data_IF_857741793969
#
_entry.id   IF_857741793969
#
_cell.length_a   1.000
_cell.length_b   1.000
_cell.length_c   1.000
_cell.angle_alpha   90.00
_cell.angle_beta   90.00
_cell.angle_gamma   90.00
#
_symmetry.space_group_name_H-M   'P 1'
#
loop_
_entity.id
_entity.type
_entity.pdbx_description
1 polymer ?
#
# COMPACT_ATOMS: atom_id res chain seq x y z
N UNK A 1 7.42 8.87 -10.86
CA UNK A 1 6.26 9.69 -10.17
C UNK A 1 7.36 10.88 -9.59
N UNK A 2 7.88 11.98 -10.46
CA UNK A 2 8.78 12.72 -10.35
C UNK A 2 8.38 14.10 -9.86
N UNK A 3 7.76 14.57 -8.49
CA UNK A 3 6.91 15.58 -8.46
C UNK A 3 8.09 16.42 -7.38
N UNK A 4 8.20 17.64 -7.53
CA UNK A 4 8.79 18.49 -6.58
C UNK A 4 7.96 18.26 -5.19
N UNK A 5 8.45 18.95 -4.07
CA UNK A 5 8.48 18.68 -3.10
C UNK A 5 7.07 19.14 -2.66
N UNK A 6 7.04 20.31 -3.00
CA UNK A 6 5.24 21.38 -2.84
C UNK A 6 4.24 20.40 -3.35
N UNK A 7 4.85 19.87 -4.79
CA UNK A 7 2.81 19.20 -4.84
C UNK A 7 3.01 17.67 -4.50
N UNK A 8 4.15 16.89 -3.54
CA UNK A 8 4.04 16.00 -2.38
C UNK A 8 3.05 16.88 -1.44
N UNK A 9 3.76 17.95 -1.32
CA UNK A 9 2.59 18.32 0.39
C UNK A 9 1.27 18.87 -0.08
N UNK A 10 1.17 19.55 -1.30
CA UNK A 10 -0.32 19.42 -1.78
C UNK A 10 -0.96 18.25 -1.42
N UNK A 11 -0.65 17.40 -2.25
CA UNK A 11 -1.40 15.88 -2.32
C UNK A 11 -1.76 15.56 -1.18
N UNK A 12 -0.82 15.98 -0.20
CA UNK A 12 -0.51 15.26 1.34
C UNK A 12 -1.94 16.11 2.09
N UNK A 13 -2.30 17.40 1.92
CA UNK A 13 -2.95 18.55 2.32
C UNK A 13 -4.35 17.84 1.63
N UNK A 14 -4.49 17.49 0.65
CA UNK A 14 -5.66 17.07 0.29
C UNK A 14 -6.15 16.11 0.34
N UNK A 15 -5.13 15.24 0.95
CA UNK A 15 -5.27 13.62 1.59
C UNK A 15 -5.81 14.25 2.83
N UNK A 16 -5.90 15.08 3.56
CA UNK A 16 -6.21 15.31 4.75
C UNK A 16 -7.37 15.78 4.61
N UNK A 17 -7.65 17.08 3.85
CA UNK A 17 -8.88 17.47 3.67
C UNK A 17 -9.95 16.49 3.02
N UNK A 18 -9.87 15.10 2.74
CA UNK A 18 -10.24 14.02 2.55
C UNK A 18 -10.37 13.13 3.36
N UNK A 19 -9.89 13.41 4.24
CA UNK A 19 -9.99 12.56 5.24
C UNK A 19 -9.29 11.48 5.55
N UNK A 20 -8.45 11.63 5.05
CA UNK A 20 -7.10 10.48 5.05
C UNK A 20 -6.38 10.84 6.15
N UNK A 21 -5.26 9.86 7.00
CA UNK A 21 -4.37 10.43 7.93
C UNK A 21 -3.06 9.04 7.60
N UNK A 22 -2.82 8.62 6.81
CA UNK A 22 -1.81 8.28 6.07
C UNK A 22 -1.54 8.41 5.00
N UNK A 23 -0.87 8.46 3.94
CA UNK A 23 -0.32 8.59 2.59
C UNK A 23 0.81 7.72 2.51
N UNK A 24 0.73 6.44 1.42
CA UNK A 24 1.88 5.82 0.44
C UNK A 24 2.72 6.88 -0.06
N UNK A 25 4.21 6.56 -0.06
CA UNK A 25 5.00 7.85 -1.28
C UNK A 25 5.88 6.55 -1.65
N UNK A 26 5.80 6.83 -3.16
CA UNK A 26 7.29 6.10 -3.87
C UNK A 26 8.54 6.95 -3.46
N UNK A 27 9.10 6.34 -2.74
CA UNK A 27 9.95 6.61 -2.22
C UNK A 27 11.71 6.30 -3.11
N UNK A 28 12.62 7.09 -3.71
CA UNK A 28 13.26 6.86 -4.44
C UNK A 28 14.25 7.68 -4.55
N UNK A 29 15.75 6.61 -4.68
CA UNK A 29 17.38 7.61 -3.67
C UNK A 29 17.50 8.69 -4.64
N UNK A 30 17.02 8.76 -6.17
CA UNK A 30 17.44 10.12 -7.01
C UNK A 30 15.96 11.27 -6.36
N UNK A 31 15.21 11.29 -4.98
CA UNK A 31 14.64 12.51 -4.72
C UNK A 31 15.41 12.95 -3.46
N UNK A 32 14.87 14.30 -3.38
CA UNK A 32 15.10 14.75 -2.11
C UNK A 32 14.25 14.57 -1.29
N UNK A 33 14.19 13.19 -0.55
CA UNK A 33 13.35 12.98 0.21
C UNK A 33 13.34 13.56 1.59
N UNK A 34 14.21 14.56 2.23
CA UNK A 34 14.42 15.27 3.22
C UNK A 34 13.72 16.52 3.12
N UNK A 35 13.73 17.18 2.04
CA UNK A 35 12.67 18.03 1.49
C UNK A 35 11.90 18.06 1.21
N UNK A 36 11.38 16.95 0.64
CA UNK A 36 9.86 16.21 0.20
C UNK A 36 9.15 15.80 1.75
N UNK A 37 10.09 15.46 2.46
CA UNK A 37 9.08 14.79 3.99
C UNK A 37 8.99 16.46 5.00
N UNK A 38 9.83 16.97 4.77
CA UNK A 38 10.24 18.22 5.35
C UNK A 38 8.73 19.40 4.75
N UNK A 39 8.23 19.19 4.03
CA UNK A 39 7.32 20.30 2.92
C UNK A 39 6.04 19.77 3.33
N UNK A 40 5.85 18.39 3.56
CA UNK A 40 4.62 17.90 3.77
C UNK A 40 4.37 17.71 5.35
N UNK A 41 5.24 17.83 6.33
CA UNK A 41 4.95 18.19 7.34
C UNK A 41 4.69 19.48 8.03
N UNK A 42 4.46 20.30 7.09
CA UNK A 42 4.23 22.06 7.30
C UNK A 42 2.95 21.72 7.19
N UNK A 43 2.44 21.31 6.34
CA UNK A 43 0.95 21.39 5.79
C UNK A 43 0.61 20.45 6.25
N UNK A 44 0.34 18.88 6.98
CA UNK A 44 -0.23 18.43 7.84
C UNK A 44 -0.23 18.02 8.98
N UNK A 45 -1.44 17.66 9.68
CA UNK A 45 -1.41 17.50 11.08
C UNK A 45 -0.34 16.67 11.70
N UNK A 46 0.02 16.59 12.92
CA UNK A 46 1.30 15.44 13.53
C UNK A 46 1.01 14.53 13.52
N UNK A 47 -0.48 14.09 13.83
CA UNK A 47 -0.75 12.55 13.51
C UNK A 47 -0.91 11.99 11.73
N UNK A 48 -0.64 12.29 10.75
CA UNK A 48 -0.44 11.94 9.62
C UNK A 48 0.63 11.42 9.38
N UNK A 49 1.07 10.27 8.99
CA UNK A 49 1.82 9.17 8.40
C UNK A 49 2.12 9.29 7.07
N UNK A 50 3.50 8.56 6.89
CA UNK A 50 3.63 8.43 6.07
C UNK A 50 4.61 7.21 5.60
N UNK A 51 3.98 6.07 4.51
CA UNK A 51 4.40 4.84 4.32
C UNK A 51 5.26 4.79 2.87
N UNK A 52 6.80 4.41 3.55
CA UNK A 52 7.81 4.87 2.31
C UNK A 52 8.22 4.04 1.71
N UNK A 53 7.68 3.67 0.26
CA UNK A 53 8.19 2.24 -0.66
C UNK A 53 9.19 2.86 -1.31
N UNK A 54 10.23 2.30 -1.73
CA UNK A 54 11.62 2.06 -1.95
C UNK A 54 11.53 1.03 -3.16
N UNK A 55 10.52 -0.08 -3.42
CA UNK A 55 11.05 -0.83 -4.60
C UNK A 55 11.99 -1.16 -4.50
N UNK A 56 12.86 -1.38 -3.68
CA UNK A 56 14.03 -2.39 -3.71
C UNK A 56 15.54 -0.64 -4.20
N UNK A 57 14.77 -0.08 -4.45
CA UNK A 57 16.08 1.21 -5.06
C UNK A 57 17.40 1.70 -4.04
N UNK A 58 16.86 1.18 -3.09
CA UNK A 58 18.46 1.10 -1.72
C UNK A 58 19.25 0.10 -2.27
N UNK A 59 19.33 -0.53 -2.99
CA UNK A 59 20.29 -1.89 -3.46
C UNK A 59 20.90 -2.41 -1.98
N UNK A 60 21.36 -2.31 -1.07
CA UNK A 60 21.95 -3.15 -0.27
C UNK A 60 21.46 -2.66 1.17
N UNK A 61 21.83 -3.56 2.28
CA UNK A 61 21.19 -3.37 3.49
C UNK A 61 22.71 -2.34 4.28
N UNK A 62 23.71 -2.02 3.67
CA UNK A 62 24.95 -0.96 4.26
C UNK A 62 24.43 0.33 4.22
N UNK A 63 24.09 0.61 2.66
CA UNK A 63 23.31 1.83 1.78
C UNK A 63 22.06 2.18 2.22
N UNK A 64 21.12 0.98 2.57
CA UNK A 64 19.76 1.20 2.98
C UNK A 64 19.96 1.59 4.66
N UNK A 65 20.79 1.34 5.54
CA UNK A 65 20.65 1.15 6.81
C UNK A 65 21.31 2.65 7.54
N UNK A 66 21.90 3.17 6.46
CA UNK A 66 22.83 4.52 6.63
C UNK A 66 21.55 5.62 6.15
N UNK A 67 21.16 5.37 4.96
CA UNK A 67 19.86 6.25 4.62
C UNK A 67 19.12 6.10 5.17
N UNK A 68 18.05 5.47 5.60
CA UNK A 68 16.61 4.97 6.00
C UNK A 68 16.82 5.57 8.23
N UNK A 69 17.71 5.42 8.45
CA UNK A 69 18.63 5.73 9.87
C UNK A 69 18.46 7.39 9.44
N UNK A 70 18.74 8.41 8.58
CA UNK A 70 18.16 9.40 8.68
C UNK A 70 16.57 10.11 8.21
N UNK A 71 15.71 9.37 8.39
CA UNK A 71 14.32 9.57 8.24
C UNK A 71 14.09 9.21 9.61
N UNK A 72 14.33 8.79 10.23
CA UNK A 72 14.01 8.52 12.02
C UNK A 72 13.46 9.07 13.03
N UNK A 73 14.47 10.95 12.18
CA UNK A 73 14.11 12.15 13.19
C UNK A 73 12.65 12.92 12.97
N UNK A 74 12.25 12.41 11.62
CA UNK A 74 10.29 12.37 11.13
C UNK A 74 9.74 11.81 11.77
N UNK A 75 9.00 12.18 13.07
CA UNK A 75 7.79 10.81 13.63
C UNK A 75 6.51 10.94 12.66
N UNK A 76 6.55 11.54 11.30
CA UNK A 76 5.66 11.30 9.99
C UNK A 76 5.83 10.22 9.73
N UNK A 77 7.11 9.39 9.65
CA UNK A 77 7.47 8.33 8.70
C UNK A 77 7.57 7.18 9.83
N UNK A 78 6.18 6.35 9.29
CA UNK A 78 5.49 5.29 10.11
C UNK A 78 6.50 4.08 9.63
N UNK A 79 6.52 3.96 8.46
CA UNK A 79 6.64 2.39 7.69
C UNK A 79 7.36 2.54 6.69
N UNK A 80 8.90 1.93 6.29
CA UNK A 80 9.51 1.16 5.24
C UNK A 80 8.84 0.03 4.57
N UNK A 81 8.65 0.48 3.17
CA UNK A 81 7.96 -1.03 2.47
C UNK A 81 9.54 -1.30 1.17
N UNK A 82 9.61 -2.53 1.17
CA UNK A 82 10.72 -3.02 0.65
C UNK A 82 12.10 -1.99 0.07
N UNK A 83 12.84 -1.99 1.03
CA UNK A 83 13.73 -1.08 0.83
C UNK A 83 15.00 -1.46 0.18
N UNK A 84 15.01 -3.05 0.12
CA UNK A 84 15.97 -3.90 -0.93
C UNK A 84 15.22 -4.65 -1.33
N UNK A 85 15.86 -5.34 -2.57
CA UNK A 85 15.80 -6.83 -3.01
C UNK A 85 15.06 -7.56 -2.08
N UNK A 86 13.60 -8.41 -2.27
CA UNK A 86 13.02 -8.67 -1.30
C UNK A 86 13.62 -10.41 -0.88
N UNK A 87 14.34 -11.06 -2.10
CA UNK A 87 15.00 -11.84 -2.02
C UNK A 87 16.45 -11.85 -1.22
N UNK A 88 17.17 -11.03 -0.64
CA UNK A 88 18.52 -10.53 0.08
C UNK A 88 17.41 -10.70 0.69
N UNK A 89 17.58 -12.17 2.31
CA UNK A 89 17.13 -12.37 3.67
C UNK A 89 17.93 -11.84 4.59
N UNK A 90 19.14 -11.57 4.16
CA UNK A 90 19.98 -11.51 5.31
C UNK A 90 20.49 -9.84 5.76
N UNK A 91 20.13 -9.36 4.35
CA UNK A 91 20.03 -7.74 4.33
C UNK A 91 18.87 -7.29 4.68
N UNK A 92 17.46 -8.00 4.44
CA UNK A 92 16.49 -7.11 4.69
C UNK A 92 16.54 -7.47 6.20
N UNK A 93 16.89 -8.60 7.09
CA UNK A 93 16.60 -8.64 8.29
C UNK A 93 18.01 -7.72 9.19
N UNK A 94 18.86 -7.47 8.16
CA UNK A 94 19.60 -6.45 8.85
C UNK A 94 19.38 -5.25 8.90
N UNK A 95 18.44 -4.92 7.78
CA UNK A 95 17.87 -3.43 7.92
C UNK A 95 16.49 -3.75 9.27
N UNK A 96 15.64 -4.89 9.37
CA UNK A 96 14.64 -4.42 10.27
C UNK A 96 14.93 -4.49 11.18
N UNK A 97 16.52 -5.39 11.92
CA UNK A 97 17.40 -4.96 13.18
C UNK A 97 18.33 -3.87 13.55
N UNK A 98 18.04 -2.97 12.41
CA UNK A 98 18.82 -1.93 12.76
C UNK A 98 18.18 -0.49 12.93
N UNK A 99 16.98 -0.80 11.86
CA UNK A 99 15.61 0.82 12.29
C UNK A 99 14.61 0.51 13.54
N UNK A 100 14.24 1.98 13.91
CA UNK A 100 13.29 2.22 14.85
C UNK A 100 11.79 1.88 14.26
N UNK A 101 12.15 2.01 12.89
CA UNK A 101 10.37 1.92 12.10
C UNK A 101 10.21 0.49 11.38
N UNK A 102 8.89 0.15 11.07
CA UNK A 102 9.14 -1.13 10.93
C UNK A 102 9.37 -1.34 9.35
N UNK A 103 9.09 -2.29 9.12
CA UNK A 103 9.82 -2.75 7.88
C UNK A 103 8.55 -3.84 7.03
N UNK A 104 8.14 -3.28 6.04
CA UNK A 104 6.75 -4.03 5.25
C UNK A 104 7.53 -4.71 4.13
N UNK A 105 7.20 -6.34 3.75
CA UNK A 105 7.76 -6.91 2.45
C UNK A 105 6.25 -7.40 1.86
N UNK A 106 6.23 -7.27 0.82
CA UNK A 106 5.02 -8.38 -0.13
C UNK A 106 4.88 -9.69 0.31
N UNK A 107 3.87 -9.98 0.90
CA UNK A 107 3.69 -11.54 1.14
C UNK A 107 4.13 -12.82 0.43
N UNK A 108 4.84 -13.62 0.70
CA UNK A 108 5.51 -14.59 -0.02
C UNK A 108 6.69 -14.21 -0.67
N UNK A 109 7.48 -13.07 -0.65
CA UNK A 109 8.43 -12.93 -1.02
C UNK A 109 9.39 -12.08 -0.12
N UNK A 110 10.31 -13.09 0.25
CA UNK A 110 10.75 -14.42 0.06
C UNK A 110 9.59 -15.61 0.34
N UNK A 111 9.87 -16.69 0.17
CA UNK A 111 9.02 -17.73 1.07
C UNK A 111 8.77 -17.14 2.19
N UNK A 112 7.13 -17.78 2.39
CA UNK A 112 6.74 -17.33 3.80
C UNK A 112 7.64 -17.94 4.95
N UNK A 113 7.58 -18.91 4.45
CA UNK A 113 8.33 -20.24 5.73
C UNK A 113 9.94 -19.19 6.18
N UNK A 114 10.53 -18.83 5.08
CA UNK A 114 12.41 -18.06 5.11
C UNK A 114 11.57 -17.42 6.14
N UNK A 115 11.30 -15.99 5.28
CA UNK A 115 10.78 -14.79 6.51
C UNK A 115 10.11 -14.78 7.65
N UNK A 116 9.78 -15.84 8.04
CA UNK A 116 8.77 -16.14 9.35
C UNK A 116 10.46 -16.49 10.10
N UNK A 117 10.89 -17.88 9.51
CA UNK A 117 11.89 -18.35 9.91
C UNK A 117 13.31 -17.28 10.29
N UNK A 118 13.38 -16.15 9.43
CA UNK A 118 14.69 -15.42 9.41
C UNK A 118 14.21 -13.92 10.39
N UNK A 119 12.91 -13.94 10.58
CA UNK A 119 12.39 -12.81 10.74
C UNK A 119 12.59 -11.62 10.32
N UNK A 120 12.31 -11.57 9.09
CA UNK A 120 12.92 -10.71 8.09
C UNK A 120 12.03 -9.33 7.74
N UNK A 121 10.89 -9.08 8.43
CA UNK A 121 9.99 -8.30 8.20
C UNK A 121 9.20 -7.96 9.28
N UNK A 122 8.18 -6.88 9.56
CA UNK A 122 7.95 -6.48 10.63
C UNK A 122 6.36 -6.99 10.34
N UNK A 123 5.82 -7.06 8.90
CA UNK A 123 4.68 -7.18 8.38
C UNK A 123 4.60 -7.58 6.81
N UNK A 124 3.21 -7.50 6.65
CA UNK A 124 3.17 -7.91 5.40
C UNK A 124 2.36 -6.65 4.29
N UNK A 125 2.60 -6.73 2.85
CA UNK A 125 1.97 -6.23 2.25
C UNK A 125 0.95 -7.20 1.51
N UNK A 126 -0.29 -7.32 1.63
CA UNK A 126 -1.39 -8.31 1.11
C UNK A 126 -1.84 -8.24 -0.45
N UNK A 127 -1.65 -8.45 -1.07
CA UNK A 127 -1.92 -8.42 -2.70
C UNK A 127 -2.81 -10.03 -3.43
N UNK A 128 -3.93 -9.83 -3.29
CA UNK A 128 -4.43 -11.46 -3.70
C UNK A 128 -6.14 -11.11 -4.09
N UNK A 129 -6.60 -12.62 -4.63
CA UNK A 129 -7.88 -12.87 -4.41
C UNK A 129 -8.15 -12.79 -3.08
N UNK A 130 -9.60 -12.91 -2.65
CA UNK A 130 -10.19 -13.03 -1.60
C UNK A 130 -9.89 -14.81 -1.03
N UNK A 131 -9.89 -15.72 -1.41
CA UNK A 131 -9.24 -17.15 -0.77
C UNK A 131 -7.86 -17.17 -0.20
N UNK A 132 -6.79 -16.36 -1.15
CA UNK A 132 -5.56 -15.87 -1.05
C UNK A 132 -5.36 -15.33 0.29
N UNK A 133 -6.06 -14.02 0.37
CA UNK A 133 -6.07 -13.15 1.05
C UNK A 133 -6.21 -13.72 2.64
N UNK A 134 -7.21 -14.39 2.86
CA UNK A 134 -7.90 -15.11 3.74
C UNK A 134 -6.51 -16.45 4.51
N UNK A 135 -5.87 -17.20 3.52
CA UNK A 135 -4.92 -18.42 3.73
C UNK A 135 -3.70 -16.92 4.46
N UNK A 136 -3.40 -15.85 3.72
CA UNK A 136 -2.43 -15.41 4.10
C UNK A 136 -2.91 -14.62 5.17
N UNK A 137 -4.16 -13.86 5.80
CA UNK A 137 -4.00 -13.63 6.95
C UNK A 137 -4.63 -14.69 8.06
N UNK A 138 -4.96 -15.71 7.98
CA UNK A 138 -4.52 -16.93 8.80
C UNK A 138 -3.13 -16.88 9.34
N UNK A 139 -2.55 -17.17 8.63
CA UNK A 139 -0.77 -17.24 8.39
C UNK A 139 -0.41 -15.83 8.93
N UNK A 140 -0.45 -14.51 9.05
CA UNK A 140 0.09 -13.45 9.39
C UNK A 140 -0.29 -13.28 11.28
N UNK A 141 -1.95 -13.81 10.91
CA UNK A 141 -2.32 -14.24 12.81
C UNK A 141 -1.60 -14.94 13.52
N UNK A 142 -1.22 -15.92 13.04
CA UNK A 142 -0.26 -17.24 13.78
C UNK A 142 0.89 -17.00 14.04
N UNK A 143 1.54 -16.22 13.23
CA UNK A 143 2.73 -15.04 13.40
C UNK A 143 2.69 -13.96 14.20
N UNK A 144 1.66 -13.37 14.61
CA UNK A 144 1.28 -12.18 15.18
C UNK A 144 2.09 -11.15 14.16
N UNK A 145 1.56 -11.38 12.96
CA UNK A 145 1.98 -10.09 12.05
C UNK A 145 1.41 -9.25 11.41
N UNK A 146 0.97 -8.15 11.33
CA UNK A 146 0.20 -6.79 11.33
C UNK A 146 0.67 -7.00 9.38
N UNK A 147 -0.65 -6.41 8.84
CA UNK A 147 -0.09 -6.04 7.50
C UNK A 147 -1.40 -5.33 6.63
N UNK A 148 -1.05 -4.91 5.68
CA UNK A 148 -2.21 -4.07 4.95
C UNK A 148 -2.16 -5.15 3.64
N UNK A 149 -3.89 -4.27 3.16
CA UNK A 149 -4.35 -4.79 2.64
C UNK A 149 -3.98 -3.58 0.91
N UNK A 150 -3.27 -4.35 -0.20
CA UNK A 150 -3.36 -3.44 -1.53
C UNK A 150 -3.98 -3.65 -2.32
N UNK A 151 -4.85 -3.56 -2.52
CA UNK A 151 -5.95 -3.92 -3.52
C UNK A 151 -6.20 -2.32 -4.45
N UNK A 152 -5.92 -2.54 -5.56
CA UNK A 152 -5.52 -1.39 -6.31
C UNK A 152 -7.04 -1.13 -6.91
N UNK A 153 -7.55 -0.60 -7.09
CA UNK A 153 -9.46 0.16 -7.77
C UNK A 153 -9.94 1.29 -7.79
N UNK A 154 -11.22 0.86 -8.25
CA UNK A 154 -12.01 2.27 -7.72
C UNK A 154 -13.13 1.94 -6.55
N UNK A 155 -14.28 2.42 -5.99
CA UNK A 155 -15.27 2.60 -5.04
C UNK A 155 -15.39 1.17 -4.76
N UNK A 156 -15.93 -0.02 -5.51
CA UNK A 156 -16.07 -1.25 -5.85
C UNK A 156 -14.57 -1.82 -4.61
N UNK A 157 -13.42 -1.71 -5.21
CA UNK A 157 -12.47 -2.58 -5.09
C UNK A 157 -12.36 -1.81 -3.13
N UNK A 158 -12.05 -0.67 -3.63
CA UNK A 158 -12.14 -0.06 -1.33
C UNK A 158 -13.07 -0.52 -0.85
N UNK A 159 -14.29 -0.64 -1.49
CA UNK A 159 -15.11 -1.20 0.01
C UNK A 159 -14.94 -2.82 0.01
N UNK A 160 -14.74 -3.66 -0.92
CA UNK A 160 -14.10 -4.83 -0.87
C UNK A 160 -13.12 -5.25 0.61
N UNK A 161 -12.10 -4.37 -0.33
CA UNK A 161 -11.04 -4.50 0.86
C UNK A 161 -11.67 -4.17 2.12
N UNK A 162 -12.38 -3.04 2.90
CA UNK A 162 -12.90 -2.92 4.06
C UNK A 162 -13.58 -3.82 4.30
N UNK A 163 -14.59 -4.69 3.92
CA UNK A 163 -15.08 -5.55 4.09
C UNK A 163 -14.21 -6.84 4.53
N UNK A 164 -12.86 -7.25 3.99
CA UNK A 164 -11.73 -7.82 4.12
C UNK A 164 -10.95 -7.59 5.66
N UNK A 165 -10.97 -6.05 5.75
CA UNK A 165 -9.82 -5.59 6.44
C UNK A 165 -10.75 -5.68 7.87
N UNK A 166 -11.82 -5.93 7.78
CA UNK A 166 -13.08 -5.91 8.95
C UNK A 166 -12.88 -7.60 9.33
N UNK A 167 -12.89 -8.43 8.70
CA UNK A 167 -12.24 -9.46 9.14
C UNK A 167 -11.27 -10.36 9.62
N UNK A 168 -10.14 -9.89 8.95
CA UNK A 168 -8.70 -9.61 8.88
C UNK A 168 -7.98 -9.35 10.65
N UNK A 169 -7.62 -10.05 11.45
CA UNK A 169 -8.08 -9.57 12.58
C UNK A 169 -6.17 -8.51 12.51
N UNK A 170 -5.16 -9.35 11.74
CA UNK A 170 -3.62 -8.84 11.68
C UNK A 170 -4.00 -7.90 10.30
N UNK A 171 -5.44 -7.13 9.75
CA UNK A 171 -5.49 -6.06 8.89
C UNK A 171 -5.44 -4.56 9.07
N UNK A 172 -4.38 -4.48 10.55
CA UNK A 172 -3.89 -3.20 11.36
C UNK A 172 -3.22 -1.80 10.50
N UNK A 173 -2.62 -2.18 9.55
CA UNK A 173 -2.05 -1.52 8.81
C UNK A 173 -3.01 -0.81 8.04
N UNK A 174 -3.10 0.68 7.13
CA UNK A 174 -4.23 1.51 6.44
C UNK A 174 -3.77 1.17 5.16
N UNK A 175 -4.93 0.40 4.58
CA UNK A 175 -4.74 -0.25 3.24
C UNK A 175 -5.14 0.75 2.33
N UNK A 176 -4.31 -0.01 1.21
CA UNK A 176 -3.86 1.02 -0.14
C UNK A 176 -4.56 0.63 -1.47
N UNK A 177 -5.41 0.99 -1.43
CA UNK A 177 -6.47 0.95 -3.06
C UNK A 177 -6.29 1.87 -3.86
N UNK A 178 -5.66 2.71 -3.54
CA UNK A 178 -5.56 3.91 -4.85
C UNK A 178 -6.63 4.53 -5.55
N UNK A 179 -7.57 4.59 -4.56
CA UNK A 179 -8.80 5.09 -5.14
C UNK A 179 -9.05 6.58 -5.56
N UNK A 180 -8.17 7.59 -4.99
CA UNK A 180 -7.44 8.91 -5.43
C UNK A 180 -7.03 8.81 -6.97
N UNK A 181 -6.62 8.05 -7.50
CA UNK A 181 -6.43 8.12 -9.09
C UNK A 181 -7.29 8.30 -10.12
N UNK A 182 -8.22 7.55 -9.52
CA UNK A 182 -9.39 7.24 -10.60
C UNK A 182 -10.73 8.27 -10.72
N UNK A 183 -10.60 9.16 -11.67
CA UNK A 183 -12.04 9.90 -11.89
C UNK A 183 -12.92 9.97 -11.40
N UNK A 184 -13.53 8.50 -11.48
CA UNK A 184 -15.18 8.20 -11.18
C UNK A 184 -14.58 6.38 -10.38
N UNK A 185 -15.45 6.30 -9.13
CA UNK A 185 -15.50 5.42 -8.27
C UNK A 185 -16.29 3.78 -8.86
N UNK A 186 -17.11 4.29 -9.67
CA UNK A 186 -18.21 3.54 -10.27
C UNK A 186 -19.18 2.95 -9.69
N UNK A 187 -19.58 3.87 -8.13
CA UNK A 187 -20.42 3.76 -7.69
C UNK A 187 -21.29 4.72 -7.14
N UNK A 188 -22.51 5.04 -7.13
CA UNK A 188 -23.35 6.36 -6.83
C UNK A 188 -23.17 7.17 -5.53
N UNK A 189 -22.42 6.32 -4.67
CA UNK A 189 -22.69 6.98 -3.21
C UNK A 189 -21.12 7.16 -3.15
N UNK A 190 -20.82 8.26 -2.65
CA UNK A 190 -19.11 8.98 -2.68
C UNK A 190 -18.41 7.44 -1.31
N UNK A 191 -17.73 7.53 -1.22
CA UNK A 191 -16.74 7.12 0.01
C UNK A 191 -16.28 8.20 1.28
N UNK A 192 -16.81 7.79 2.00
CA UNK A 192 -16.41 8.89 3.05
C UNK A 192 -15.37 8.32 3.90
N UNK A 193 -14.57 8.94 4.15
CA UNK A 193 -13.67 9.18 4.95
C UNK A 193 -13.40 9.92 6.52
N UNK A 194 -13.60 9.43 7.55
CA UNK A 194 -13.42 10.06 8.76
C UNK A 194 -12.33 9.74 9.64
N UNK A 195 -11.48 10.41 10.30
CA UNK A 195 -10.35 9.97 10.67
C UNK A 195 -9.50 8.76 10.12
N UNK A 196 -9.48 8.81 8.40
CA UNK A 196 -8.57 7.65 7.97
C UNK A 196 -9.02 6.25 8.34
N UNK A 197 -10.46 6.37 8.35
CA UNK A 197 -11.35 5.15 8.33
C UNK A 197 -12.73 5.39 7.13
N UNK A 198 -12.91 4.14 6.69
CA UNK A 198 -13.85 3.78 6.17
C UNK A 198 -14.94 2.63 6.64
N UNK A 199 -16.39 3.15 6.95
CA UNK A 199 -17.79 2.26 7.71
C UNK A 199 -17.81 1.37 6.89
N UNK A 200 -17.67 -0.27 6.89
CA UNK A 200 -17.80 -0.65 6.30
C UNK A 200 -20.00 -1.15 6.25
N UNK A 201 -20.38 -1.54 4.73
CA UNK A 201 -21.48 -1.23 4.64
C UNK A 201 -22.48 -2.44 5.19
N UNK A 202 -23.66 -1.79 5.17
CA UNK A 202 -24.25 -3.18 6.32
C UNK A 202 -25.56 -3.70 4.92
N UNK A 203 -25.77 -3.35 3.82
CA UNK A 203 -26.28 -3.26 2.61
C UNK A 203 -25.92 -4.91 2.24
N UNK A 204 -27.29 -5.48 1.39
CA UNK A 204 -26.80 -7.05 0.54
C UNK A 204 -25.39 -6.59 -0.39
N UNK A 205 -24.41 -7.56 -0.42
CA UNK A 205 -23.66 -7.88 -1.34
C UNK A 205 -22.26 -7.03 -0.59
N UNK A 206 -21.73 -6.23 -1.39
CA UNK A 206 -20.73 -4.99 -1.14
C UNK A 206 -21.35 -3.80 -0.58
N UNK A 207 -22.60 -3.81 -0.35
CA UNK A 207 -22.85 -2.38 0.88
C UNK A 207 -22.87 -0.98 -0.53
N UNK A 208 -22.93 -1.36 -1.99
CA UNK A 208 -22.89 0.30 -2.45
C UNK A 208 -23.85 -0.37 -3.78
N UNK A 209 -24.05 0.22 -4.36
CA UNK A 209 -24.57 0.78 -5.77
C UNK A 209 -23.93 0.77 -6.84
N UNK A 210 -23.63 0.37 -7.94
CA UNK A 210 -23.37 0.96 -9.08
C UNK A 210 -23.82 2.01 -9.86
N UNK A 211 -23.03 2.96 -10.50
CA UNK A 211 -23.54 3.41 -11.21
C UNK A 211 -23.35 3.21 -12.44
N UNK A 212 -24.30 2.56 -12.98
CA UNK A 212 -24.75 1.72 -14.43
C UNK A 212 -24.90 2.79 -15.45
N UNK A 213 -25.87 3.86 -15.25
CA UNK A 213 -26.14 4.59 -16.79
C UNK A 213 -24.10 5.12 -16.75
N UNK A 214 -23.38 5.42 -15.51
CA UNK A 214 -22.07 6.21 -16.03
C UNK A 214 -21.20 4.95 -16.58
N UNK A 215 -21.47 3.73 -15.85
CA UNK A 215 -20.58 2.30 -17.01
C UNK A 215 -21.30 2.41 -18.26
N UNK A 216 -22.36 2.14 -18.71
CA UNK A 216 -22.63 2.31 -19.81
C UNK A 216 -22.93 3.22 -20.98
N UNK A 217 -22.47 4.64 -20.18
CA UNK A 217 -22.35 5.26 -21.39
C UNK A 217 -20.75 5.58 -21.41
N UNK A 218 -19.70 4.84 -20.79
CA UNK A 218 -18.54 4.95 -21.31
C UNK A 218 -17.85 3.27 -21.14
N UNK A 219 -19.14 2.26 -21.48
CA UNK A 219 -18.38 1.49 -22.11
C UNK A 219 -17.53 1.43 -23.79
N UNK A 220 -16.83 0.74 -23.74
CA UNK A 220 -16.13 -0.10 -24.79
C UNK A 220 -16.06 -0.97 -24.92
N UNK A 221 -17.09 -1.34 -26.05
CA UNK A 221 -16.45 -2.92 -26.90
C UNK A 221 -15.01 -3.26 -26.79
N UNK A 222 -14.67 -4.13 -25.90
CA UNK A 222 -13.25 -4.50 -25.63
C UNK A 222 -13.42 -5.67 -26.81
N UNK A 223 -13.03 -5.53 -28.14
CA UNK A 223 -12.93 -6.74 -29.06
C UNK A 223 -11.50 -7.45 -28.36
N UNK A 224 -11.28 -8.55 -27.34
CA UNK A 224 -10.34 -9.11 -28.10
C UNK A 224 -9.43 -9.52 -28.63
N UNK A 225 -8.19 -8.71 -29.11
CA UNK A 225 -7.67 -8.87 -29.92
C UNK A 225 -6.28 -10.12 -29.38
N UNK A 226 -6.29 -10.90 -29.95
CA UNK A 226 -5.64 -12.30 -29.54
C UNK A 226 -4.08 -11.50 -29.58
N UNK A 227 -3.38 -10.82 -27.92
CA UNK A 227 -2.34 -10.38 -28.08
C UNK A 227 -0.77 -11.32 -28.76
N UNK A 228 0.02 -10.59 -29.05
CA UNK A 228 1.17 -11.66 -29.31
C UNK A 228 1.86 -12.53 -28.45
N UNK A 229 2.28 -13.83 -28.41
CA UNK A 229 2.12 -15.16 -28.11
C UNK A 229 3.46 -14.75 -27.09
N UNK A 230 4.20 -13.75 -27.07
CA UNK A 230 5.18 -13.67 -25.78
C UNK A 230 4.33 -12.66 -24.60
N UNK A 231 3.00 -12.07 -24.91
CA UNK A 231 2.36 -11.77 -23.59
C UNK A 231 1.63 -12.42 -22.99
N UNK A 232 1.17 -13.89 -23.39
CA UNK A 232 0.69 -14.94 -23.11
C UNK A 232 1.55 -15.36 -21.69
N UNK A 233 2.68 -15.29 -22.06
CA UNK A 233 3.82 -16.31 -21.04
C UNK A 233 4.04 -15.06 -19.55
N UNK A 234 3.28 -13.99 -19.79
CA UNK A 234 3.94 -13.15 -18.70
C UNK A 234 2.18 -13.12 -17.50
N UNK A 235 1.00 -13.23 -18.33
CA UNK A 235 -0.29 -13.70 -17.65
C UNK A 235 -1.15 -14.39 -17.20
N UNK A 236 0.19 -16.07 -17.56
CA UNK A 236 -0.02 -17.12 -17.33
C UNK A 236 0.87 -17.88 -15.88
N UNK A 237 1.73 -16.58 -15.53
CA UNK A 237 2.39 -16.76 -14.28
C UNK A 237 2.16 -16.37 -12.91
N UNK A 238 0.78 -15.81 -12.69
CA UNK A 238 0.43 -15.41 -11.83
C UNK A 238 -0.46 -16.55 -11.25
#
# INVERSE_FOLDING_TARGET
MDMPAKDWARQCADAVKAGYMTAKLKARTWYDLHNAIGAIIKVVPPQFKLDLDFNATLGNAASAVEFLSTLEQYEQVAMIETPIPQGDVAGNAQIRNRLDRPVAMHFGSPPIMTTLKQDVTDGFVVCAGANSIMQQSAISDAANKPFWLQLVGTGITTTWAAHLGAVCPQAKWPAITCMNIWKKQLIKEPIELRGGYYRVPERPGLGVEIDEKFVEKNHVDYTWVDPPRHVYRYARAN
#
